data_IF_358729614609
#
_entry.id   IF_358729614609
#
_cell.length_a   1.000
_cell.length_b   1.000
_cell.length_c   1.000
_cell.angle_alpha   90.00
_cell.angle_beta   90.00
_cell.angle_gamma   90.00
#
_symmetry.space_group_name_H-M   'P 1'
#
loop_
_entity.id
_entity.type
_entity.pdbx_description
1 polymer ?
#
# COMPACT_ATOMS: atom_id res chain seq x y z
N UNK A 1 19.10 -21.49 2.80
CA UNK A 1 18.36 -20.52 1.79
C UNK A 1 18.60 -20.09 0.99
N UNK A 2 18.69 -20.08 -0.60
CA UNK A 2 19.54 -19.27 -1.37
C UNK A 2 18.71 -17.70 -1.16
N UNK A 3 19.12 -16.59 -1.50
CA UNK A 3 18.36 -15.28 -1.43
C UNK A 3 17.00 -15.47 -2.48
N UNK A 4 17.27 -15.63 -3.69
CA UNK A 4 16.29 -16.24 -4.85
C UNK A 4 14.88 -16.59 -4.54
N UNK A 5 14.87 -17.94 -3.46
CA UNK A 5 13.75 -18.30 -3.06
C UNK A 5 12.55 -17.51 -2.22
N UNK A 6 13.43 -16.31 -1.48
CA UNK A 6 12.62 -15.63 -0.48
C UNK A 6 12.15 -14.22 -2.04
N UNK A 7 12.67 -14.10 -2.19
CA UNK A 7 12.25 -12.91 -3.31
C UNK A 7 11.05 -13.68 -4.33
N UNK A 8 10.60 -14.96 -4.34
CA UNK A 8 9.80 -15.40 -4.90
C UNK A 8 8.37 -15.48 -4.06
N UNK A 9 8.75 -16.34 -3.22
CA UNK A 9 7.34 -15.95 -2.27
C UNK A 9 6.95 -14.54 -2.08
N UNK A 10 7.65 -13.10 -2.11
CA UNK A 10 6.73 -12.35 -2.33
C UNK A 10 6.67 -11.44 -3.53
N UNK A 11 6.25 -11.97 -4.90
CA UNK A 11 6.58 -11.63 -6.21
C UNK A 11 5.70 -11.24 -6.00
N UNK A 12 4.26 -11.79 -5.91
CA UNK A 12 2.86 -11.13 -6.24
C UNK A 12 2.34 -9.65 -5.34
N UNK A 13 3.46 -9.56 -3.68
CA UNK A 13 3.76 -8.25 -3.14
C UNK A 13 4.47 -7.20 -3.79
N UNK A 14 5.04 -7.77 -4.45
CA UNK A 14 6.08 -6.42 -5.00
C UNK A 14 5.31 -5.65 -6.29
N UNK A 15 5.12 -6.76 -7.03
CA UNK A 15 4.41 -6.04 -8.46
C UNK A 15 3.53 -5.64 -8.37
N UNK A 16 2.13 -6.19 -7.00
CA UNK A 16 1.52 -5.06 -6.20
C UNK A 16 1.65 -3.72 -5.99
N UNK A 17 2.75 -3.94 -5.19
CA UNK A 17 3.87 -2.70 -4.67
C UNK A 17 4.09 -1.58 -5.61
N UNK A 18 4.55 -2.15 -6.95
CA UNK A 18 5.10 -1.16 -7.97
C UNK A 18 4.07 -0.83 -8.64
N UNK A 19 2.69 -1.55 -8.82
CA UNK A 19 1.21 -1.19 -9.50
C UNK A 19 1.11 0.01 -8.95
N UNK A 20 0.86 0.12 -7.12
CA UNK A 20 0.26 0.84 -6.10
C UNK A 20 1.54 1.94 -6.45
N UNK A 21 2.85 1.64 -5.98
CA UNK A 21 3.18 3.37 -6.33
C UNK A 21 2.83 3.79 -7.46
N UNK A 22 3.02 3.10 -8.99
CA UNK A 22 2.61 3.83 -10.23
C UNK A 22 1.42 4.50 -9.80
N UNK A 23 0.48 4.05 -9.45
CA UNK A 23 -0.68 4.50 -9.35
C UNK A 23 -0.95 6.15 -8.54
N UNK A 24 -0.53 5.60 -7.47
CA UNK A 24 -0.20 6.60 -6.63
C UNK A 24 0.83 8.09 -7.37
N UNK A 25 1.40 7.53 -8.10
CA UNK A 25 2.83 8.96 -8.69
C UNK A 25 1.58 9.33 -9.63
N UNK A 26 0.77 8.70 -10.61
CA UNK A 26 0.07 8.92 -11.36
C UNK A 26 -1.28 9.82 -11.04
N UNK A 27 -2.19 9.26 -9.69
CA UNK A 27 -3.25 9.89 -9.20
C UNK A 27 -2.68 11.30 -8.32
N UNK A 28 -1.46 11.31 -7.69
CA UNK A 28 -0.92 12.79 -7.09
C UNK A 28 -0.91 13.74 -8.17
N UNK A 29 0.20 13.21 -9.35
CA UNK A 29 0.69 13.76 -10.53
C UNK A 29 -1.19 14.80 -10.79
N UNK A 30 -2.12 14.02 -11.40
CA UNK A 30 -3.19 14.56 -11.45
C UNK A 30 -3.69 15.44 -10.54
N UNK A 31 -3.89 15.48 -9.70
CA UNK A 31 -3.96 16.40 -8.77
C UNK A 31 -3.33 17.42 -8.58
N UNK A 32 -2.16 17.53 -8.80
CA UNK A 32 -0.75 18.52 -9.17
C UNK A 32 -1.30 19.11 -10.07
N UNK A 33 -1.75 18.40 -11.32
CA UNK A 33 -2.08 19.19 -12.76
C UNK A 33 -3.55 19.81 -12.49
N UNK A 34 -4.62 19.45 -12.14
CA UNK A 34 -5.92 20.15 -12.07
C UNK A 34 -5.65 21.29 -10.70
N UNK A 35 -4.91 21.51 -10.49
CA UNK A 35 -4.49 22.25 -9.26
C UNK A 35 -4.15 22.97 -9.85
N UNK A 36 -2.80 23.21 -10.43
CA UNK A 36 -2.11 24.16 -11.35
C UNK A 36 -3.08 24.72 -12.62
N UNK A 37 -4.00 24.06 -13.27
CA UNK A 37 -4.84 24.38 -13.80
C UNK A 37 -6.02 25.44 -13.44
N UNK A 38 -6.24 25.53 -12.11
CA UNK A 38 -7.20 26.41 -11.44
C UNK A 38 -8.35 25.17 -11.77
N UNK A 39 -8.73 24.34 -11.99
CA UNK A 39 -9.53 23.56 -11.96
C UNK A 39 -10.46 22.85 -10.75
N UNK A 40 -9.29 23.24 -9.82
CA UNK A 40 -9.54 22.87 -8.33
C UNK A 40 -9.49 24.39 -7.38
N UNK A 41 -9.53 25.62 -8.08
CA UNK A 41 -8.32 27.23 -7.79
C UNK A 41 -8.59 27.09 -6.15
N UNK A 42 -9.71 26.87 -5.72
CA UNK A 42 -9.66 27.68 -4.55
C UNK A 42 -8.58 26.41 -3.54
N UNK A 43 -9.04 25.37 -3.78
CA UNK A 43 -8.47 24.08 -2.70
C UNK A 43 -7.15 23.90 -2.77
N UNK A 44 -6.22 24.67 -3.51
CA UNK A 44 -4.28 24.55 -3.08
C UNK A 44 -4.03 26.00 -3.04
N UNK A 45 -4.46 26.90 -3.52
CA UNK A 45 -4.12 28.13 -2.28
C UNK A 45 -4.21 28.01 -1.17
N UNK A 46 -5.25 27.35 -0.26
CA UNK A 46 -5.61 27.33 1.04
C UNK A 46 -4.35 26.16 0.95
N UNK A 47 -3.95 25.36 0.36
CA UNK A 47 -3.02 24.03 1.06
C UNK A 47 -1.59 24.49 1.55
N UNK A 48 -1.21 25.78 1.31
CA UNK A 48 -0.05 26.50 2.04
C UNK A 48 -0.33 28.13 2.22
N UNK A 49 -0.95 28.29 2.96
CA UNK A 49 -1.26 29.78 3.69
C UNK A 49 0.06 29.67 4.52
N UNK A 50 0.71 30.16 5.72
CA UNK A 50 1.15 29.90 6.40
C UNK A 50 0.21 29.42 7.63
N UNK A 51 0.41 28.67 8.41
CA UNK A 51 -0.13 28.42 9.83
C UNK A 51 -1.60 28.70 10.04
N UNK A 52 -2.49 28.00 9.88
CA UNK A 52 -3.48 27.44 10.42
C UNK A 52 -4.90 27.38 10.06
N UNK A 53 -5.38 27.52 8.53
CA UNK A 53 -6.63 26.78 8.41
C UNK A 53 -6.41 25.66 7.42
N UNK A 54 -6.86 24.55 7.47
CA UNK A 54 -6.81 23.22 6.62
C UNK A 54 -8.33 23.07 5.94
N UNK A 55 -7.53 23.08 4.11
CA UNK A 55 -8.50 22.68 3.60
C UNK A 55 -8.54 21.29 3.92
N UNK A 56 -9.32 20.42 4.98
CA UNK A 56 -9.12 19.43 5.09
C UNK A 56 -10.20 18.62 3.88
N UNK A 57 -10.88 18.76 2.68
CA UNK A 57 -11.42 18.43 2.10
C UNK A 57 -10.29 17.41 1.03
N UNK A 58 -9.36 18.06 0.09
CA UNK A 58 -8.79 17.42 -0.80
C UNK A 58 -7.80 15.85 -0.17
N UNK A 59 -6.91 16.40 1.29
CA UNK A 59 -6.24 14.99 1.62
C UNK A 59 -7.12 13.88 2.05
N UNK A 60 -8.09 13.69 2.75
CA UNK A 60 -9.46 12.36 2.88
C UNK A 60 -10.00 11.78 1.35
N UNK A 61 -9.83 12.67 0.00
CA UNK A 61 -10.15 12.24 -1.18
C UNK A 61 -9.38 11.62 -1.99
N UNK A 62 -7.98 11.78 -1.53
CA UNK A 62 -6.48 11.21 -2.11
C UNK A 62 -6.11 9.58 -1.26
N UNK A 63 -6.71 10.29 0.04
CA UNK A 63 -5.93 8.89 0.49
C UNK A 63 -7.43 7.86 0.59
N UNK A 64 -8.68 8.25 0.17
CA UNK A 64 -9.62 6.79 -0.66
C UNK A 64 -9.28 6.99 -1.40
N UNK A 65 -8.69 7.32 -2.51
CA UNK A 65 -8.13 6.84 -3.80
C UNK A 65 -7.18 6.08 -3.38
N UNK A 66 -5.86 5.89 -2.47
CA UNK A 66 -4.93 5.65 -2.91
C UNK A 66 -4.97 3.94 -2.05
N UNK A 67 -6.15 4.22 -0.88
CA UNK A 67 -6.89 3.32 -0.23
C UNK A 67 -7.58 1.89 -1.38
N UNK A 68 -8.41 2.84 -1.84
CA UNK A 68 -9.40 1.72 -2.65
C UNK A 68 -8.31 1.27 -4.06
N UNK A 69 -7.72 2.15 -4.45
CA UNK A 69 -6.69 1.13 -5.79
C UNK A 69 -5.62 0.33 -5.27
N UNK A 70 -5.51 0.47 -3.66
CA UNK A 70 -4.34 -0.59 -3.10
C UNK A 70 -5.19 -1.99 -2.94
N UNK A 71 -6.54 -1.67 -2.36
CA UNK A 71 -7.61 -2.91 -2.00
C UNK A 71 -8.05 -3.68 -3.91
N UNK A 72 -8.09 -2.86 -4.99
CA UNK A 72 -8.20 -2.77 -6.04
C UNK A 72 -7.21 -4.42 -6.47
N UNK A 73 -5.64 -3.68 -6.63
CA UNK A 73 -4.64 -4.39 -6.45
C UNK A 73 -4.13 -5.61 -5.76
N UNK A 74 -4.24 -5.59 -4.27
CA UNK A 74 -4.37 -6.71 -3.97
C UNK A 74 -5.38 -7.87 -3.72
N UNK A 75 -6.73 -7.83 -4.54
CA UNK A 75 -7.67 -8.79 -4.98
C UNK A 75 -7.36 -9.09 -6.20
N UNK A 76 -6.73 -8.33 -6.91
CA UNK A 76 -6.45 -8.71 -8.72
C UNK A 76 -5.72 -9.87 -8.95
N UNK A 77 -6.52 -10.56 -9.15
CA UNK A 77 -5.75 -12.14 -9.48
C UNK A 77 -5.52 -11.88 -10.85
N UNK A 78 -3.63 -12.15 -10.93
CA UNK A 78 -2.76 -12.10 -11.84
C UNK A 78 -1.86 -13.15 -11.71
N UNK A 79 -1.21 -13.25 -13.04
CA UNK A 79 -0.19 -14.64 -13.19
C UNK A 79 1.20 -14.78 -11.93
N UNK A 80 1.17 -13.71 -11.31
CA UNK A 80 2.00 -13.67 -10.60
C UNK A 80 1.46 -14.13 -9.07
N UNK A 81 0.53 -13.92 -8.68
CA UNK A 81 -0.53 -14.45 -7.81
C UNK A 81 -0.46 -16.16 -7.63
N UNK A 82 -0.82 -16.55 -8.98
CA UNK A 82 -0.76 -17.99 -9.34
C UNK A 82 0.69 -18.62 -8.79
N UNK A 83 1.69 -17.94 -9.50
CA UNK A 83 2.96 -18.17 -9.54
C UNK A 83 3.63 -18.78 -8.07
N UNK A 84 2.90 -17.10 -7.09
CA UNK A 84 3.44 -17.45 -5.64
C UNK A 84 2.56 -18.09 -4.84
N UNK A 85 0.98 -18.53 -5.68
CA UNK A 85 0.59 -19.25 -4.99
C UNK A 85 1.16 -20.88 -4.89
N UNK A 86 1.74 -21.10 -6.29
CA UNK A 86 1.95 -22.14 -6.37
C UNK A 86 3.85 -22.51 -5.62
N UNK A 87 4.28 -21.40 -5.01
CA UNK A 87 5.58 -21.79 -4.70
C UNK A 87 4.99 -21.97 -3.48
N UNK A 88 4.73 -21.41 -2.74
CA UNK A 88 3.95 -21.26 -1.25
C UNK A 88 3.40 -22.61 -0.94
N UNK A 89 2.54 -23.10 -1.92
CA UNK A 89 2.04 -24.76 -1.68
C UNK A 89 3.20 -25.60 -1.51
N UNK A 90 3.95 -25.35 -2.61
CA UNK A 90 5.25 -26.17 -2.62
C UNK A 90 6.28 -25.83 -1.39
N UNK A 91 6.59 -24.60 -1.16
CA UNK A 91 7.26 -24.56 0.67
C UNK A 91 6.36 -25.47 1.58
N UNK A 92 5.54 -24.95 1.49
CA UNK A 92 4.86 -25.32 2.77
C UNK A 92 4.86 -26.79 3.13
N UNK A 93 4.54 -27.73 1.88
CA UNK A 93 4.89 -28.89 1.67
C UNK A 93 6.10 -29.83 1.85
N UNK A 94 6.97 -29.02 1.75
CA UNK A 94 8.69 -29.08 1.72
C UNK A 94 9.09 -28.87 3.58
N UNK A 95 8.40 -28.05 4.34
CA UNK A 95 8.37 -27.54 5.68
C UNK A 95 7.71 -28.62 6.72
N UNK A 96 6.14 -28.82 6.34
CA UNK A 96 5.62 -29.63 7.19
C UNK A 96 4.89 -30.78 6.39
N UNK A 97 5.48 -31.92 5.66
CA UNK A 97 4.83 -32.72 4.81
C UNK A 97 3.39 -33.34 5.78
N UNK A 98 3.47 -33.45 7.00
CA UNK A 98 2.38 -34.35 7.66
C UNK A 98 1.45 -32.90 7.76
N UNK A 99 1.70 -31.62 7.81
CA UNK A 99 0.70 -30.42 7.67
C UNK A 99 0.46 -29.69 7.04
N UNK A 100 0.90 -29.27 5.68
CA UNK A 100 1.30 -28.30 4.81
C UNK A 100 0.16 -27.31 5.21
N UNK A 101 -1.32 -27.35 5.34
CA UNK A 101 -2.20 -26.26 5.44
C UNK A 101 -2.22 -25.72 7.06
N UNK A 102 -1.43 -25.91 7.80
CA UNK A 102 -1.44 -25.53 9.02
C UNK A 102 -0.37 -23.92 8.69
N UNK A 103 1.08 -24.15 8.28
CA UNK A 103 1.58 -23.37 7.71
C UNK A 103 1.52 -22.00 6.99
N UNK A 104 0.62 -22.34 5.60
CA UNK A 104 0.14 -22.19 4.64
C UNK A 104 -1.24 -20.87 5.55
N UNK A 105 -1.96 -21.21 6.22
CA UNK A 105 -3.04 -20.58 7.06
C UNK A 105 -2.53 -19.95 8.08
N UNK A 106 -1.18 -20.06 8.46
CA UNK A 106 -0.30 -19.33 9.62
C UNK A 106 -0.11 -18.07 8.99
N UNK A 107 0.45 -18.29 7.79
CA UNK A 107 1.26 -17.01 6.89
C UNK A 107 -0.33 -16.42 6.54
N UNK A 108 -0.95 -17.00 5.83
CA UNK A 108 -2.80 -16.16 5.18
C UNK A 108 -3.03 -15.06 6.56
N UNK A 109 -3.14 -15.84 7.93
CA UNK A 109 -3.54 -14.61 8.83
C UNK A 109 -2.67 -13.29 9.27
N UNK A 110 -1.18 -14.35 8.97
CA UNK A 110 -0.19 -12.89 9.67
C UNK A 110 -0.10 -11.52 8.65
N UNK A 111 -0.65 -12.16 7.32
CA UNK A 111 -0.26 -11.38 6.01
C UNK A 111 -1.56 -10.51 5.91
N UNK A 112 -2.94 -11.05 6.20
CA UNK A 112 -3.72 -10.22 6.22
C UNK A 112 -4.22 -9.72 7.33
N UNK A 113 -3.43 -10.36 8.49
CA UNK A 113 -3.67 -8.82 9.90
C UNK A 113 -2.83 -7.63 9.35
N UNK A 114 -1.90 -8.23 8.55
CA UNK A 114 -0.82 -6.96 8.67
C UNK A 114 -1.56 -5.76 7.38
N UNK A 115 -1.86 -6.76 6.39
CA UNK A 115 -2.74 -5.75 5.66
C UNK A 115 -3.54 -4.70 6.07
N UNK A 116 -4.67 -5.42 6.96
CA UNK A 116 -5.75 -4.74 7.66
C UNK A 116 -4.79 -3.43 8.61
N UNK A 117 -3.61 -3.70 9.54
CA UNK A 117 -2.76 -3.25 9.80
C UNK A 117 -2.57 -1.45 9.04
N UNK A 118 -1.77 -1.53 8.10
CA UNK A 118 -1.48 -1.24 7.04
C UNK A 118 -3.01 -0.19 6.16
N UNK A 119 -3.93 -0.61 6.08
CA UNK A 119 -5.62 -0.11 6.00
C UNK A 119 -5.83 1.00 6.59
N UNK A 120 -5.81 0.05 8.35
CA UNK A 120 -5.93 1.30 9.00
C UNK A 120 -4.72 2.49 9.28
N UNK A 121 -3.73 2.02 9.31
CA UNK A 121 -2.63 3.44 9.39
C UNK A 121 -2.72 4.29 8.04
N UNK A 122 -3.18 3.81 6.65
CA UNK A 122 -3.74 4.73 5.39
C UNK A 122 -4.59 5.44 6.37
N UNK A 123 -5.68 5.23 6.84
CA UNK A 123 -6.72 6.15 7.46
C UNK A 123 -5.80 7.28 8.48
N UNK A 124 -4.95 7.13 9.29
CA UNK A 124 -4.36 7.59 10.53
C UNK A 124 -3.54 8.82 10.32
N UNK A 125 -3.51 9.89 11.11
CA UNK A 125 -2.84 10.90 10.58
C UNK A 125 -1.57 10.54 10.84
N UNK A 126 -0.61 11.03 10.12
CA UNK A 126 0.98 11.06 10.25
C UNK A 126 1.54 10.97 11.60
N UNK A 127 2.52 9.93 12.20
CA UNK A 127 2.97 10.50 13.33
C UNK A 127 3.53 11.75 13.43
N UNK A 128 3.54 12.26 14.68
CA UNK A 128 4.66 13.57 14.76
C UNK A 128 5.64 13.37 13.91
N UNK A 129 6.75 12.53 14.46
CA UNK A 129 7.63 12.24 13.41
C UNK A 129 8.04 12.38 12.13
N UNK A 130 6.68 12.28 11.83
CA UNK A 130 6.76 12.15 9.97
C UNK A 130 6.29 13.40 9.91
N UNK A 131 6.09 14.43 10.14
CA UNK A 131 5.48 15.62 10.31
C UNK A 131 6.68 16.40 10.22
N UNK A 132 7.35 16.14 11.13
CA UNK A 132 8.92 17.04 11.87
C UNK A 132 9.87 16.56 11.18
N UNK A 133 9.67 15.66 10.20
CA UNK A 133 10.90 15.55 9.28
C UNK A 133 10.38 16.37 7.91
N UNK A 134 8.97 16.04 7.49
CA UNK A 134 8.24 16.75 6.32
C UNK A 134 8.71 18.55 6.69
N UNK A 135 8.63 18.97 7.95
CA UNK A 135 8.73 20.28 7.95
C UNK A 135 10.55 20.50 7.34
N UNK A 136 11.50 20.08 8.34
CA UNK A 136 12.78 20.14 8.27
C UNK A 136 13.20 19.74 6.53
N UNK A 137 12.31 19.33 5.58
CA UNK A 137 12.27 19.07 4.06
C UNK A 137 11.76 20.10 3.67
N UNK A 138 11.31 21.08 4.25
CA UNK A 138 10.48 22.34 3.15
C UNK A 138 9.04 21.66 2.96
N UNK A 139 8.36 20.48 3.31
CA UNK A 139 7.24 20.20 2.95
C UNK A 139 6.54 19.41 3.94
N UNK A 140 5.65 20.12 4.86
CA UNK A 140 5.18 19.75 6.15
C UNK A 140 3.60 19.01 5.27
N UNK A 141 3.17 19.47 4.16
CA UNK A 141 1.76 18.98 3.37
C UNK A 141 2.13 18.27 3.02
N UNK A 142 3.47 17.86 2.25
CA UNK A 142 3.56 16.35 1.39
C UNK A 142 4.06 15.30 2.42
N UNK A 143 3.83 15.15 3.68
CA UNK A 143 4.13 14.55 4.99
C UNK A 143 3.14 13.62 4.99
N UNK A 144 1.73 14.09 5.08
CA UNK A 144 0.66 13.66 4.78
C UNK A 144 0.11 12.65 3.24
N UNK A 145 0.38 13.17 2.71
CA UNK A 145 0.04 12.27 1.35
C UNK A 145 1.14 11.11 1.55
N UNK A 146 2.33 11.65 1.43
CA UNK A 146 3.37 10.17 1.56
C UNK A 146 3.64 9.58 2.42
N UNK A 147 2.65 10.00 3.78
CA UNK A 147 2.05 8.89 4.62
C UNK A 147 1.25 7.84 4.25
N UNK A 148 0.02 8.16 3.62
CA UNK A 148 -1.25 7.39 3.14
C UNK A 148 -0.47 7.02 1.78
N UNK A 149 0.41 7.03 1.20
CA UNK A 149 1.00 6.50 -0.03
C UNK A 149 1.64 5.47 0.13
N UNK A 150 2.36 5.61 1.42
CA UNK A 150 3.63 4.41 1.83
C UNK A 150 2.91 3.17 2.51
N UNK A 151 1.63 3.60 3.04
CA UNK A 151 0.79 2.63 3.55
C UNK A 151 -0.21 2.08 2.88
N UNK A 152 -0.72 3.00 1.76
CA UNK A 152 -1.25 2.01 0.87
C UNK A 152 -0.82 1.30 -0.12
N UNK A 153 1.02 1.52 -0.20
CA UNK A 153 2.00 0.27 -0.97
C UNK A 153 2.31 -0.46 -0.29
N UNK A 154 1.90 -0.84 0.98
CA UNK A 154 2.42 -1.91 2.40
C UNK A 154 0.95 -2.68 2.47
N UNK A 155 -0.18 -1.61 2.18
CA UNK A 155 -1.08 -2.61 1.99
C UNK A 155 -1.62 -3.37 0.88
N UNK A 156 -1.38 -2.89 -0.50
CA UNK A 156 -0.95 -3.93 -2.05
C UNK A 156 -0.15 -4.99 -1.42
N UNK A 157 0.90 -4.86 -1.24
CA UNK A 157 1.77 -5.73 -1.01
C UNK A 157 1.67 -6.58 -0.14
N UNK A 158 1.10 -6.22 1.20
CA UNK A 158 0.52 -7.65 1.81
C UNK A 158 -0.60 -8.39 1.73
N UNK A 159 -1.81 -7.53 0.92
CA UNK A 159 -3.16 -7.76 0.57
C UNK A 159 -2.71 -9.06 -0.74
N UNK A 160 -1.71 -8.54 -1.57
CA UNK A 160 -1.61 -9.40 -2.67
C UNK A 160 -1.17 -10.44 -2.11
N UNK A 161 0.10 -10.76 -1.45
CA UNK A 161 0.71 -12.19 -0.92
C UNK A 161 -0.26 -12.82 -0.09
N UNK A 162 -1.33 -11.77 0.70
CA UNK A 162 -2.29 -12.71 1.49
C UNK A 162 -3.34 -13.54 0.06
N UNK A 163 -3.73 -13.11 -0.56
CA UNK A 163 -4.24 -13.27 -1.75
C UNK A 163 -3.90 -14.86 -2.23
N UNK A 164 -2.38 -14.59 -2.58
CA UNK A 164 -1.49 -15.47 -3.21
C UNK A 164 -1.65 -16.61 -2.50
N UNK A 165 -1.53 -16.38 -1.15
CA UNK A 165 -1.95 -17.36 0.66
C UNK A 165 -2.97 -18.21 0.59
N UNK A 166 -4.01 -17.34 0.15
CA UNK A 166 -5.41 -17.86 0.26
C UNK A 166 -5.53 -18.84 -0.97
N UNK A 167 -4.99 -18.53 -2.70
CA UNK A 167 -5.04 -19.19 -3.08
C UNK A 167 -4.17 -20.87 -3.19
N UNK A 168 -3.25 -20.52 -2.30
CA UNK A 168 -1.98 -21.71 -2.00
C UNK A 168 -3.00 -22.91 -1.47
N UNK A 169 -4.09 -22.65 -0.22
CA UNK A 169 -4.52 -23.66 0.61
C UNK A 169 -5.34 -24.25 -0.25
#
# INVERSE_FOLDING_TARGET
MRTGSIIRLFQAGLVAACAQLMAVALATLLVFLAARSGLIAPTLAEICPNAEASPSSVSPMLTWVYLLTAIGIALTSGRFVDFTAAHIRRASRLMRPVEPDHATKALLVQLWLTAIGFAILVLRPPPHLWIEAGRYFGGACAASIAWSAVMSIGLACFGANAHAARKAF
#
